data_IF_038360124196
#
_entry.id   IF_038360124196
#
_cell.length_a   1.000
_cell.length_b   1.000
_cell.length_c   1.000
_cell.angle_alpha   90.00
_cell.angle_beta   90.00
_cell.angle_gamma   90.00
#
_symmetry.space_group_name_H-M   'P 1'
#
loop_
_entity.id
_entity.type
_entity.pdbx_description
1 polymer ?
#
# COMPACT_ATOMS: atom_id res chain seq x y z
N UNK A 1 -15.99 -12.33 -5.47
CA UNK A 1 -17.54 -12.58 -6.42
C UNK A 1 -18.58 -11.01 -5.98
N UNK A 2 -18.20 -10.53 -5.19
CA UNK A 2 -19.28 -9.45 -4.77
C UNK A 2 -19.00 -8.42 -5.28
N UNK A 3 -17.53 -8.23 -5.32
CA UNK A 3 -17.16 -6.94 -5.91
C UNK A 3 -17.04 -6.57 -6.75
N UNK A 4 -16.53 -8.01 -7.82
CA UNK A 4 -17.17 -7.63 -8.88
C UNK A 4 -18.09 -7.58 -9.59
N UNK A 5 -19.83 -7.81 -8.97
CA UNK A 5 -20.74 -7.34 -9.31
C UNK A 5 -20.56 -6.07 -8.85
N UNK A 6 -20.72 -5.57 -7.94
CA UNK A 6 -20.49 -4.40 -7.68
C UNK A 6 -20.19 -3.39 -8.62
N UNK A 7 -18.50 -3.51 -9.25
CA UNK A 7 -18.26 -2.48 -10.54
C UNK A 7 -18.90 -2.92 -11.92
N UNK A 8 -19.49 -4.16 -11.97
CA UNK A 8 -19.75 -4.37 -13.04
C UNK A 8 -21.40 -4.04 -13.11
N UNK A 9 -21.94 -3.51 -12.12
CA UNK A 9 -23.40 -2.95 -12.22
C UNK A 9 -23.10 -1.22 -12.19
N UNK A 10 -22.03 -0.83 -12.07
CA UNK A 10 -21.75 0.94 -12.14
C UNK A 10 -19.97 0.81 -12.60
N UNK A 11 -19.89 0.39 -13.50
CA UNK A 11 -18.29 0.47 -14.08
C UNK A 11 -17.64 2.32 -14.46
N UNK A 12 -18.65 3.14 -14.03
CA UNK A 12 -18.52 4.29 -14.20
C UNK A 12 -17.54 4.84 -13.00
N UNK A 13 -18.46 4.41 -11.78
CA UNK A 13 -17.58 4.98 -10.06
C UNK A 13 -16.80 3.95 -9.52
N UNK A 14 -17.26 2.27 -10.54
CA UNK A 14 -16.38 1.52 -9.16
C UNK A 14 -15.48 0.51 -10.23
N UNK A 15 -14.46 0.23 -9.72
CA UNK A 15 -13.11 -0.84 -10.02
C UNK A 15 -13.04 -1.57 -8.86
N UNK A 16 -12.56 -2.41 -9.19
CA UNK A 16 -12.40 -3.60 -7.80
C UNK A 16 -11.34 -4.63 -7.83
N UNK A 17 -10.69 -4.61 -6.63
CA UNK A 17 -9.49 -5.20 -6.66
C UNK A 17 -9.75 -6.91 -6.39
N UNK A 18 -8.74 -8.19 -6.56
CA UNK A 18 -9.09 -9.27 -5.82
C UNK A 18 -8.44 -9.66 -5.17
N UNK A 19 -8.73 -10.87 -4.51
CA UNK A 19 -8.40 -11.45 -3.50
C UNK A 19 -8.11 -12.95 -3.59
N UNK A 20 -7.61 -13.85 -3.54
CA UNK A 20 -7.64 -15.30 -3.39
C UNK A 20 -7.70 -15.81 -1.64
N UNK A 21 -8.46 -16.88 -1.50
CA UNK A 21 -8.14 -17.69 -0.15
C UNK A 21 -7.00 -18.39 -0.62
N UNK A 22 -6.56 -18.56 0.43
CA UNK A 22 -5.64 -19.28 0.92
C UNK A 22 -5.95 -20.67 1.13
N UNK A 23 -5.24 -21.33 0.08
CA UNK A 23 -5.79 -22.84 0.10
C UNK A 23 -4.35 -23.46 0.24
N UNK A 24 -3.12 -23.12 0.32
CA UNK A 24 -1.82 -23.54 0.48
C UNK A 24 -1.28 -24.05 -0.97
N UNK A 25 -2.52 -24.38 -2.26
CA UNK A 25 -1.25 -25.02 -3.30
C UNK A 25 -1.19 -23.33 -4.35
N UNK A 26 0.26 -23.02 -4.50
CA UNK A 26 0.91 -22.34 -4.90
C UNK A 26 0.98 -22.43 -6.43
N UNK A 27 0.56 -23.33 -7.22
CA UNK A 27 0.37 -23.79 -8.62
C UNK A 27 -1.22 -23.17 -9.30
N UNK A 28 -1.91 -23.09 -8.11
CA UNK A 28 -3.08 -22.52 -8.89
C UNK A 28 -3.42 -21.27 -9.06
N UNK A 29 -2.39 -20.61 -8.68
CA UNK A 29 -2.52 -18.90 -8.10
C UNK A 29 -2.63 -18.13 -9.26
N UNK A 30 -1.54 -18.67 -10.24
CA UNK A 30 -2.01 -17.78 -11.73
C UNK A 30 -3.28 -18.02 -12.43
N UNK A 31 -3.64 -18.94 -12.33
CA UNK A 31 -4.66 -19.56 -13.73
C UNK A 31 -6.05 -18.90 -12.22
N UNK A 32 -6.12 -18.91 -11.26
CA UNK A 32 -6.59 -18.01 -10.45
C UNK A 32 -7.11 -16.30 -10.91
N UNK A 33 -5.71 -16.11 -10.35
CA UNK A 33 -5.97 -14.23 -10.97
C UNK A 33 -5.81 -14.34 -12.42
N UNK A 34 -5.44 -14.65 -13.27
CA UNK A 34 -6.19 -14.81 -14.52
C UNK A 34 -7.56 -14.37 -14.86
N UNK A 35 -8.35 -15.49 -14.05
CA UNK A 35 -9.78 -15.34 -14.02
C UNK A 35 -10.01 -14.28 -13.59
N UNK A 36 -9.39 -13.86 -12.20
CA UNK A 36 -10.02 -12.90 -11.81
C UNK A 36 -9.64 -11.09 -13.11
N UNK A 37 -8.73 -11.29 -13.52
CA UNK A 37 -8.25 -10.05 -13.96
C UNK A 37 -9.22 -10.07 -15.84
N UNK A 38 -9.81 -11.44 -16.26
CA UNK A 38 -10.51 -11.51 -17.20
C UNK A 38 -11.53 -11.31 -16.71
N UNK A 39 -12.44 -11.24 -15.56
CA UNK A 39 -13.36 -10.62 -15.31
C UNK A 39 -13.49 -8.77 -14.70
N UNK A 40 -12.33 -8.52 -15.08
CA UNK A 40 -12.09 -6.92 -14.64
C UNK A 40 -11.28 -6.74 -13.53
N UNK A 41 -10.90 -7.60 -12.82
CA UNK A 41 -9.91 -7.01 -11.64
C UNK A 41 -8.80 -6.35 -12.30
N UNK A 42 -8.66 -5.01 -11.66
CA UNK A 42 -7.56 -4.01 -11.67
C UNK A 42 -6.29 -4.16 -11.14
N UNK A 43 -6.46 -5.22 -9.96
CA UNK A 43 -5.42 -4.98 -8.58
C UNK A 43 -5.67 -6.06 -7.71
N UNK A 44 -4.97 -6.61 -6.63
CA UNK A 44 -4.90 -7.82 -6.16
C UNK A 44 -4.75 -6.70 -4.35
N UNK A 45 -5.71 -7.03 -3.72
CA UNK A 45 -6.01 -6.44 -2.47
C UNK A 45 -7.07 -6.21 -1.74
N UNK A 46 -7.44 -5.76 -0.61
CA UNK A 46 -5.97 -5.53 0.13
C UNK A 46 -5.36 -7.25 0.55
N UNK A 47 -4.14 -7.24 0.52
CA UNK A 47 -4.25 -8.62 1.55
C UNK A 47 -3.76 -8.62 2.45
N UNK A 48 -4.54 -9.17 3.02
CA UNK A 48 -4.90 -9.86 4.67
C UNK A 48 -4.94 -10.88 5.32
N UNK A 49 -4.18 -11.70 4.47
CA UNK A 49 -3.86 -12.82 4.73
C UNK A 49 -2.59 -13.07 5.77
N UNK A 50 -2.94 -13.71 7.02
CA UNK A 50 -1.92 -13.31 8.15
C UNK A 50 -0.61 -14.39 7.76
N UNK A 51 0.32 -14.44 6.83
CA UNK A 51 1.37 -14.80 6.53
C UNK A 51 3.04 -14.23 6.34
N UNK A 52 3.78 -14.54 6.96
CA UNK A 52 5.25 -14.34 6.39
C UNK A 52 5.43 -14.07 4.74
N UNK A 53 5.61 -12.56 4.57
CA UNK A 53 6.30 -12.49 2.76
C UNK A 53 6.81 -13.21 2.53
N UNK A 54 7.66 -14.32 3.25
CA UNK A 54 8.60 -15.27 2.33
C UNK A 54 7.59 -16.53 2.06
N UNK A 55 6.44 -16.91 2.57
CA UNK A 55 5.53 -18.00 2.67
C UNK A 55 5.51 -18.19 1.00
N UNK A 56 5.63 -19.48 0.52
CA UNK A 56 5.23 -19.58 -0.85
C UNK A 56 3.76 -19.48 -1.60
N UNK A 57 3.05 -19.38 -1.21
CA UNK A 57 1.91 -19.20 -1.39
C UNK A 57 1.55 -17.66 -1.92
N UNK A 58 2.07 -16.81 -1.26
CA UNK A 58 2.69 -15.20 -1.55
C UNK A 58 3.61 -14.92 -2.46
N UNK A 59 4.94 -15.59 -2.80
CA UNK A 59 5.79 -15.46 -3.72
C UNK A 59 4.84 -15.93 -4.92
N UNK A 60 3.99 -17.30 -4.86
CA UNK A 60 3.44 -17.15 -6.40
C UNK A 60 2.49 -16.30 -6.78
N UNK A 61 1.35 -15.31 -5.79
CA UNK A 61 1.06 -14.13 -6.09
C UNK A 61 1.83 -13.58 -6.68
N UNK A 62 2.81 -13.20 -5.99
CA UNK A 62 3.48 -11.67 -6.37
C UNK A 62 4.03 -12.06 -8.28
N UNK A 63 4.34 -13.07 -8.20
CA UNK A 63 5.15 -13.46 -9.93
C UNK A 63 3.65 -13.30 -10.45
N UNK A 64 2.71 -13.94 -10.20
CA UNK A 64 1.60 -13.76 -10.89
C UNK A 64 0.82 -12.27 -11.07
N UNK A 65 1.11 -11.84 -9.89
CA UNK A 65 0.52 -9.79 -10.62
C UNK A 65 1.77 -9.73 -11.22
N UNK A 66 3.00 -9.85 -11.60
CA UNK A 66 3.92 -9.56 -12.64
C UNK A 66 3.53 -9.38 -13.44
N UNK A 67 3.04 -10.68 -13.46
CA UNK A 67 2.75 -11.24 -15.18
C UNK A 67 1.83 -10.66 -15.54
N UNK A 68 0.76 -10.52 -14.86
CA UNK A 68 -0.58 -10.14 -15.01
C UNK A 68 -0.43 -8.60 -15.27
N UNK A 69 -0.07 -7.84 -14.59
CA UNK A 69 0.08 -6.43 -14.60
C UNK A 69 -0.89 -5.87 -13.78
N UNK A 70 -1.00 -7.05 -12.70
CA UNK A 70 -2.07 -6.43 -11.45
C UNK A 70 -1.00 -6.05 -10.58
N UNK A 71 -1.70 -4.47 -9.85
CA UNK A 71 -0.54 -3.93 -8.39
C UNK A 71 -1.42 -4.54 -6.97
N UNK A 72 -0.35 -4.87 -6.32
CA UNK A 72 -0.69 -5.54 -4.85
C UNK A 72 -0.76 -4.66 -3.71
N UNK A 73 -2.12 -4.18 -3.19
CA UNK A 73 -1.72 -3.50 -2.03
C UNK A 73 -1.97 -4.47 -0.77
N UNK A 74 -1.23 -4.60 -0.01
CA UNK A 74 -1.09 -5.48 1.09
C UNK A 74 -1.49 -4.42 2.38
N UNK A 75 -1.58 -5.45 3.42
CA UNK A 75 -1.90 -4.85 5.03
C UNK A 75 -0.84 -5.27 5.35
N UNK A 76 -0.19 -5.03 6.45
CA UNK A 76 1.29 -5.41 7.34
C UNK A 76 0.73 -6.10 9.04
N UNK A 77 0.92 -7.19 8.99
CA UNK A 77 0.75 -7.04 10.58
C UNK A 77 2.35 -7.60 10.94
N UNK A 78 2.43 -7.07 12.35
CA UNK A 78 3.77 -6.98 13.13
C UNK A 78 4.22 -8.48 13.34
N UNK A 79 3.24 -9.51 14.18
CA UNK A 79 3.97 -10.67 13.75
C UNK A 79 2.25 -11.43 13.32
N UNK A 80 2.67 -12.98 13.03
CA UNK A 80 1.84 -14.05 12.78
C UNK A 80 0.95 -14.60 14.42
N UNK A 81 -0.31 -13.88 13.59
CA UNK A 81 -1.52 -14.78 15.02
C UNK A 81 -1.42 -13.17 15.66
N UNK A 82 -0.70 -12.61 15.17
CA UNK A 82 -1.49 -10.62 16.21
C UNK A 82 -2.68 -10.25 15.20
N UNK A 83 -2.32 -9.69 14.04
CA UNK A 83 -3.99 -9.34 13.79
C UNK A 83 -3.71 -9.95 12.06
N UNK A 84 -4.46 -9.13 11.48
CA UNK A 84 -4.42 -9.67 9.96
C UNK A 84 -3.92 -8.87 9.20
N UNK A 85 -3.08 -9.06 7.64
CA UNK A 85 -2.21 -8.62 6.94
C UNK A 85 -0.52 -9.38 7.10
N UNK A 86 -0.08 -9.47 6.06
CA UNK A 86 1.18 -9.88 5.71
C UNK A 86 1.61 -9.40 6.64
N UNK A 87 2.83 -10.81 6.92
CA UNK A 87 4.29 -10.51 8.37
C UNK A 87 5.59 -10.42 7.72
N UNK A 88 6.44 -9.22 8.49
CA UNK A 88 7.59 -8.47 8.20
C UNK A 88 8.00 -8.12 9.81
N UNK A 89 9.32 -9.06 9.51
CA UNK A 89 10.37 -8.89 10.67
C UNK A 89 10.60 -7.00 10.99
N UNK A 90 10.73 -6.60 11.84
CA UNK A 90 11.36 -5.10 11.92
C UNK A 90 12.49 -4.76 10.72
N UNK A 91 12.27 -3.42 10.49
CA UNK A 91 13.37 -3.39 8.91
C UNK A 91 13.27 -3.97 7.56
N UNK A 92 12.11 -4.26 7.67
CA UNK A 92 11.18 -4.82 6.77
C UNK A 92 12.09 -5.67 5.64
N UNK A 93 12.68 -6.94 5.95
CA UNK A 93 14.05 -7.21 5.26
C UNK A 93 12.91 -8.32 4.07
N UNK A 94 11.82 -9.35 4.71
CA UNK A 94 11.27 -9.68 3.87
C UNK A 94 10.58 -8.90 2.74
N UNK A 95 10.20 -7.88 3.14
CA UNK A 95 9.43 -7.21 2.16
C UNK A 95 10.59 -6.60 0.59
N UNK A 96 12.43 -6.16 1.81
CA UNK A 96 12.97 -5.65 0.28
C UNK A 96 13.49 -6.83 -0.47
N UNK A 97 13.32 -8.03 -0.15
CA UNK A 97 13.76 -9.68 -0.78
C UNK A 97 12.52 -9.50 -1.61
N UNK A 98 11.21 -9.49 -1.22
CA UNK A 98 10.13 -9.53 -2.13
C UNK A 98 10.44 -8.91 -3.46
N UNK A 99 10.78 -7.56 -3.09
CA UNK A 99 10.92 -6.26 -4.02
C UNK A 99 12.00 -6.56 -4.84
N UNK A 100 12.99 -7.11 -4.58
CA UNK A 100 14.12 -7.77 -5.15
C UNK A 100 14.20 -8.88 -5.83
N UNK A 101 13.03 -9.84 -5.78
CA UNK A 101 12.61 -11.28 -6.56
C UNK A 101 11.60 -10.59 -8.05
N UNK A 102 10.74 -10.05 -7.23
CA UNK A 102 9.72 -9.37 -8.17
C UNK A 102 9.92 -7.87 -8.87
N UNK A 103 10.63 -7.45 -9.44
CA UNK A 103 11.02 -6.49 -9.97
C UNK A 103 10.02 -5.64 -10.89
N UNK A 104 8.84 -6.84 -11.40
CA UNK A 104 7.63 -6.49 -12.07
C UNK A 104 6.18 -6.25 -11.71
N UNK A 105 6.24 -6.94 -10.16
CA UNK A 105 5.09 -6.26 -9.55
C UNK A 105 5.53 -5.01 -8.58
N UNK A 106 4.43 -4.62 -8.85
CA UNK A 106 3.93 -2.81 -8.54
C UNK A 106 3.62 -3.04 -6.62
N UNK A 107 3.99 -2.80 -5.45
CA UNK A 107 3.58 -3.04 -3.78
C UNK A 107 3.48 -1.76 -4.10
N UNK A 108 1.82 -2.03 -3.38
CA UNK A 108 1.49 -0.68 -2.34
C UNK A 108 1.30 -1.31 -0.98
N UNK A 109 2.58 -0.34 -0.35
CA UNK A 109 2.49 -0.52 1.26
C UNK A 109 1.53 0.31 2.02
N UNK A 110 0.70 -0.74 2.93
CA UNK A 110 -0.86 0.22 3.55
C UNK A 110 -0.53 -0.27 5.43
N UNK A 111 -1.25 0.25 5.93
CA UNK A 111 -0.98 -0.16 7.05
C UNK A 111 -0.11 0.53 8.33
N UNK A 112 -0.33 0.51 9.22
CA UNK A 112 0.60 1.32 10.75
C UNK A 112 1.37 0.41 11.10
N UNK A 113 1.91 -0.94 10.56
CA UNK A 113 3.15 -1.79 10.95
C UNK A 113 4.09 -1.20 9.60
N UNK A 114 3.39 -0.90 8.17
CA UNK A 114 4.25 -0.63 7.54
C UNK A 114 4.66 1.45 7.27
N UNK A 115 3.70 2.15 7.70
CA UNK A 115 3.90 2.88 7.93
C UNK A 115 5.36 3.79 9.25
N UNK A 116 5.02 2.59 9.92
CA UNK A 116 5.81 3.24 11.31
C UNK A 116 7.69 2.91 10.82
N UNK A 117 8.02 2.76 10.03
CA UNK A 117 8.94 2.69 9.36
C UNK A 117 9.84 3.84 8.56
N UNK A 118 8.63 4.78 8.28
CA UNK A 118 8.83 5.75 8.42
C UNK A 118 10.25 6.52 8.83
N UNK A 119 10.21 6.07 10.10
CA UNK A 119 11.31 6.99 11.26
C UNK A 119 12.39 5.59 11.64
N UNK A 120 13.93 6.29 11.61
CA UNK A 120 14.76 5.40 12.30
C UNK A 120 14.49 4.98 13.36
N UNK A 121 14.01 5.40 14.25
CA UNK A 121 13.57 5.28 15.51
C UNK A 121 12.45 4.10 15.33
N UNK A 122 11.96 3.55 14.37
CA UNK A 122 11.08 2.61 14.39
C UNK A 122 10.96 1.66 15.22
N UNK A 123 9.85 1.41 15.89
CA UNK A 123 9.77 0.53 17.47
C UNK A 123 10.02 -1.42 16.75
N UNK A 124 10.52 -2.26 17.64
CA UNK A 124 10.61 -3.56 17.12
C UNK A 124 10.03 -4.49 18.01
N UNK A 125 8.98 -4.05 18.93
CA UNK A 125 7.97 -4.81 19.30
C UNK A 125 7.03 -4.75 18.89
N UNK A 126 6.00 -5.77 18.94
CA UNK A 126 4.75 -5.59 18.21
C UNK A 126 3.51 -5.22 18.24
N UNK A 127 3.33 -4.73 19.94
CA UNK A 127 2.43 -3.43 20.26
C UNK A 127 2.61 -2.35 19.62
N UNK A 128 4.06 -1.73 19.82
CA UNK A 128 4.32 -0.44 19.11
C UNK A 128 4.38 -0.53 17.82
N UNK A 129 4.65 -1.37 16.59
CA UNK A 129 4.62 -1.62 15.40
C UNK A 129 3.28 -1.58 15.34
N UNK A 130 2.21 -1.56 16.22
CA UNK A 130 1.03 -1.89 15.22
C UNK A 130 0.28 -0.38 15.62
N UNK A 131 1.36 0.39 16.01
CA UNK A 131 0.41 1.75 16.40
C UNK A 131 0.99 2.91 15.45
N UNK A 132 0.24 4.09 15.41
CA UNK A 132 0.97 5.55 14.37
C UNK A 132 1.73 5.70 14.97
N UNK A 133 2.43 6.11 14.14
CA UNK A 133 3.94 6.81 14.92
C UNK A 133 3.57 8.26 15.58
N UNK A 134 4.27 8.77 16.02
CA UNK A 134 4.55 10.04 17.08
C UNK A 134 5.57 10.72 16.99
N UNK A 135 5.22 12.20 17.10
CA UNK A 135 6.86 12.92 17.26
C UNK A 135 7.53 13.53 15.41
N UNK A 136 8.30 14.21 15.64
CA UNK A 136 8.66 14.19 14.52
C UNK A 136 9.79 13.02 13.57
N UNK A 137 9.77 13.09 12.47
CA UNK A 137 10.86 12.20 12.07
C UNK A 137 11.85 11.97 12.14
N UNK A 138 12.79 10.60 12.93
CA UNK A 138 14.37 10.50 12.48
C UNK A 138 14.56 10.18 11.40
N UNK A 139 15.17 10.72 10.45
CA UNK A 139 15.95 10.52 9.29
C UNK A 139 16.63 9.15 9.13
N UNK A 140 16.28 8.36 7.97
CA UNK A 140 17.31 7.18 8.25
C UNK A 140 15.88 5.82 8.31
N UNK A 141 14.88 6.19 7.86
CA UNK A 141 13.56 4.91 8.17
C UNK A 141 13.71 4.32 7.33
N UNK A 142 13.34 3.07 7.13
CA UNK A 142 13.62 2.41 6.15
C UNK A 142 12.34 2.20 4.99
N UNK A 143 10.89 2.52 4.92
CA UNK A 143 10.36 3.01 4.22
C UNK A 143 10.77 3.71 3.34
N UNK A 144 11.40 4.99 3.50
CA UNK A 144 12.42 5.92 2.61
C UNK A 144 13.39 5.19 1.51
N UNK A 145 14.49 4.43 2.45
CA UNK A 145 14.94 3.49 1.69
C UNK A 145 14.85 3.29 0.74
N UNK A 146 13.67 1.74 1.33
CA UNK A 146 12.96 1.32 0.58
C UNK A 146 12.58 1.95 -0.69
N UNK A 147 11.34 3.03 -1.15
CA UNK A 147 11.48 3.61 -1.77
C UNK A 147 12.31 4.35 -2.78
N UNK A 148 13.58 4.68 -2.40
CA UNK A 148 14.72 5.25 -3.00
C UNK A 148 15.46 4.20 -3.50
N UNK A 149 15.47 2.90 -3.50
CA UNK A 149 16.31 1.43 -4.25
C UNK A 149 16.04 0.67 -4.59
N UNK A 150 13.84 1.27 -4.46
CA UNK A 150 13.08 -0.39 -5.46
C UNK A 150 12.06 1.05 -6.09
N UNK A 151 12.04 0.71 -7.58
CA UNK A 151 10.52 2.13 -8.02
C UNK A 151 10.12 0.58 -7.72
N UNK A 152 9.58 -0.13 -7.60
CA UNK A 152 8.62 -0.87 -7.63
C UNK A 152 7.97 -1.05 -6.89
N UNK A 153 8.27 -0.32 -5.59
CA UNK A 153 6.99 -0.03 -4.29
C UNK A 153 6.61 1.41 -4.36
N UNK A 154 5.42 1.32 -4.00
CA UNK A 154 4.59 1.97 -4.26
C UNK A 154 3.99 2.65 -2.40
N UNK A 155 3.28 3.55 -2.63
CA UNK A 155 2.94 3.94 -1.13
C UNK A 155 1.03 4.59 -1.18
N UNK A 156 0.50 3.56 -0.30
CA UNK A 156 -0.76 3.77 -0.26
C UNK A 156 -1.55 4.67 1.17
N UNK A 157 -1.75 5.60 1.12
CA UNK A 157 -1.86 6.48 1.70
C UNK A 157 -3.31 7.02 2.64
N UNK A 158 -4.03 5.68 2.26
CA UNK A 158 -5.14 5.89 3.07
C UNK A 158 -5.11 5.18 4.21
N UNK A 159 -6.37 5.45 4.89
CA UNK A 159 -6.55 5.11 6.58
C UNK A 159 -5.61 6.33 7.23
N UNK A 160 -5.83 6.52 8.77
CA UNK A 160 -5.40 7.45 9.47
C UNK A 160 -3.77 7.22 9.20
N UNK A 161 -3.52 5.80 8.84
CA UNK A 161 -1.26 5.41 9.49
C UNK A 161 -0.89 6.04 8.63
N UNK A 162 -1.18 6.42 7.46
CA UNK A 162 -0.67 7.18 6.39
C UNK A 162 -0.40 8.50 6.51
N UNK A 163 -1.87 8.92 7.18
CA UNK A 163 -1.81 10.67 7.33
C UNK A 163 -1.13 11.08 8.77
N UNK A 164 -1.44 9.85 9.75
CA UNK A 164 -0.19 10.04 10.80
C UNK A 164 0.84 10.35 10.46
N UNK A 165 1.73 9.31 9.58
CA UNK A 165 2.89 9.05 8.74
C UNK A 165 3.67 9.94 8.62
N UNK A 166 2.94 10.76 7.39
CA UNK A 166 2.85 12.29 6.70
C UNK A 166 2.77 13.57 7.41
N UNK A 167 1.65 13.47 8.46
CA UNK A 167 1.35 15.05 8.83
C UNK A 167 2.33 15.02 9.86
N UNK A 168 2.54 14.29 10.84
CA UNK A 168 3.14 14.37 12.45
C UNK A 168 4.61 15.00 12.73
N UNK A 169 5.14 14.99 10.58
CA UNK A 169 6.56 16.01 10.60
C UNK A 169 5.98 16.46 9.35
N UNK A 170 5.67 18.02 9.08
CA UNK A 170 5.27 17.98 7.78
C UNK A 170 6.33 18.57 7.31
N UNK A 171 7.31 19.29 7.18
CA UNK A 171 8.84 19.09 6.48
C UNK A 171 9.11 18.07 5.65
N UNK A 172 9.08 17.16 6.98
CA UNK A 172 9.82 15.57 6.17
C UNK A 172 8.42 15.22 5.16
N UNK A 173 7.11 14.77 5.34
CA UNK A 173 6.04 14.91 5.05
C UNK A 173 5.78 15.08 3.60
N UNK A 174 6.12 16.71 3.73
CA UNK A 174 5.70 17.35 2.23
C UNK A 174 7.25 16.87 1.33
N UNK A 175 8.44 16.37 1.33
CA UNK A 175 9.61 16.29 1.14
C UNK A 175 9.64 14.56 0.52
N UNK A 176 8.97 14.10 1.50
CA UNK A 176 8.19 13.03 0.95
C UNK A 176 7.48 12.47 0.06
N UNK A 177 6.59 13.40 -0.27
CA UNK A 177 5.10 13.44 -0.75
C UNK A 177 5.71 13.93 -2.57
N UNK A 178 6.82 15.13 -2.02
CA UNK A 178 7.03 15.67 -3.71
C UNK A 178 8.03 14.67 -4.29
N UNK A 179 9.09 14.03 -3.65
CA UNK A 179 10.23 13.00 -3.82
C UNK A 179 9.30 11.66 -4.32
N UNK A 180 8.57 11.78 -4.15
CA UNK A 180 7.95 10.33 -4.21
C UNK A 180 6.56 10.30 -4.93
N UNK A 181 5.99 11.40 -5.43
CA UNK A 181 4.56 12.13 -6.16
C UNK A 181 4.39 10.65 -6.66
N UNK A 182 5.07 9.81 -7.89
CA UNK A 182 4.67 9.19 -9.23
C UNK A 182 4.23 8.17 -8.19
N UNK A 183 4.59 7.68 -7.33
CA UNK A 183 4.37 6.25 -6.93
C UNK A 183 3.53 6.45 -4.88
N UNK A 184 2.79 7.40 -5.07
CA UNK A 184 1.55 7.67 -3.89
C UNK A 184 0.58 7.84 -4.20
N UNK A 185 -0.69 7.13 -3.47
CA UNK A 185 -1.88 7.41 -3.89
C UNK A 185 -2.72 7.38 -2.62
N UNK A 186 -3.51 9.01 -3.11
CA UNK A 186 -4.49 8.72 -1.88
C UNK A 186 -5.49 8.20 -1.80
N UNK A 187 -5.95 7.82 -0.85
CA UNK A 187 -7.52 6.77 -0.68
C UNK A 187 -8.26 7.47 0.54
N UNK A 188 -9.44 7.00 1.10
CA UNK A 188 -9.84 7.09 2.44
C UNK A 188 -9.64 5.27 3.25
N UNK A 189 -10.09 4.05 2.50
CA UNK A 189 -10.27 3.09 3.22
C UNK A 189 -11.30 3.08 4.03
N UNK A 190 -12.09 3.86 3.82
CA UNK A 190 -13.49 4.06 4.45
C UNK A 190 -14.41 3.04 4.65
N UNK A 191 -14.69 2.51 5.69
CA UNK A 191 -15.38 1.35 6.15
C UNK A 191 -17.15 1.81 6.65
N UNK A 192 -17.10 3.00 7.17
CA UNK A 192 -18.02 3.13 7.55
C UNK A 192 -18.38 5.12 7.51
N UNK A 193 -19.18 5.65 7.44
CA UNK A 193 -19.47 7.27 7.22
C UNK A 193 -19.00 8.45 8.75
N UNK A 194 -18.47 7.81 9.84
CA UNK A 194 -17.83 8.83 11.00
C UNK A 194 -16.81 8.30 10.88
N UNK A 195 -15.84 8.03 10.02
CA UNK A 195 -14.31 7.70 9.64
C UNK A 195 -13.98 9.07 9.05
N UNK A 196 -12.89 9.75 9.86
CA UNK A 196 -12.40 10.82 9.33
C UNK A 196 -10.93 10.87 8.93
N UNK A 197 -10.96 11.52 7.62
CA UNK A 197 -9.34 11.05 6.90
C UNK A 197 -9.05 12.62 6.86
N UNK A 198 -7.90 13.19 7.85
CA UNK A 198 -7.19 14.55 7.45
C UNK A 198 -6.60 14.86 6.53
N UNK A 199 -5.93 13.51 6.22
CA UNK A 199 -4.67 13.93 4.95
C UNK A 199 -5.47 14.42 3.51
N UNK A 200 -6.63 14.28 3.40
CA UNK A 200 -7.42 14.91 2.03
C UNK A 200 -7.30 16.26 2.23
N UNK A 201 -7.85 16.56 3.14
CA UNK A 201 -8.18 18.49 3.32
C UNK A 201 -6.90 18.69 3.93
N UNK A 202 -5.73 18.27 4.58
CA UNK A 202 -4.58 18.66 4.34
C UNK A 202 -3.68 18.53 3.29
N UNK A 203 -3.87 17.66 2.37
CA UNK A 203 -3.29 17.72 0.93
C UNK A 203 -3.58 18.93 0.60
N UNK A 204 -5.30 18.89 0.13
CA UNK A 204 -5.77 20.58 -0.33
C UNK A 204 -5.04 21.79 0.12
N UNK A 205 -4.82 22.04 1.63
CA UNK A 205 -4.65 22.68 1.96
C UNK A 205 -3.03 23.27 1.75
N UNK A 206 -2.21 22.25 1.33
CA UNK A 206 -0.80 21.93 0.98
C UNK A 206 -0.51 22.72 -0.26
N UNK A 207 -1.21 21.78 -1.01
CA UNK A 207 -1.67 22.53 -2.80
C UNK A 207 -2.17 24.05 -2.97
N UNK A 208 -2.71 24.69 -1.95
CA UNK A 208 -3.51 26.10 -2.01
C UNK A 208 -2.43 26.96 -1.52
N UNK A 209 -1.52 26.25 -0.66
CA UNK A 209 -0.95 27.44 -0.13
C UNK A 209 0.72 27.29 -0.78
N UNK A 210 0.75 26.68 -1.74
CA UNK A 210 1.95 25.97 -2.53
C UNK A 210 3.23 25.50 -2.03
N UNK A 211 2.89 24.30 -0.48
CA UNK A 211 3.95 23.79 -0.30
C UNK A 211 4.02 22.54 -0.65
N UNK A 212 3.14 22.05 -1.23
CA UNK A 212 2.63 21.24 -2.31
C UNK A 212 2.83 21.33 -3.59
N UNK A 213 3.56 20.81 -4.31
CA UNK A 213 3.26 20.96 -5.74
C UNK A 213 2.09 20.90 -6.84
N UNK A 214 1.51 21.75 -7.59
CA UNK A 214 0.27 21.29 -8.15
C UNK A 214 0.56 19.96 -8.85
N UNK A 215 1.69 19.23 -9.36
CA UNK A 215 2.11 18.22 -10.21
C UNK A 215 1.93 17.11 -9.23
N UNK A 216 2.79 17.49 -7.91
CA UNK A 216 2.67 16.25 -6.56
C UNK A 216 1.33 16.10 -6.49
N UNK A 217 0.79 16.98 -6.13
CA UNK A 217 -0.85 16.84 -5.41
C UNK A 217 -1.80 16.31 -6.66
N UNK A 218 -1.93 16.62 -7.93
CA UNK A 218 -2.55 15.97 -9.07
C UNK A 218 -2.05 14.20 -9.01
N UNK A 219 -1.18 13.78 -9.06
CA UNK A 219 -0.43 12.66 -9.04
C UNK A 219 -0.93 11.47 -7.62
N UNK A 220 -0.77 12.23 -6.64
CA UNK A 220 -1.20 11.89 -5.58
C UNK A 220 -2.56 11.52 -5.58
N UNK A 221 -3.63 12.32 -5.72
CA UNK A 221 -4.66 12.14 -5.79
C UNK A 221 -5.58 11.66 -6.55
N UNK A 222 -5.42 11.64 -7.96
CA UNK A 222 -5.68 10.79 -9.40
C UNK A 222 -5.17 10.08 -10.02
N UNK A 223 -4.18 10.80 -10.62
CA UNK A 223 -3.58 10.55 -11.68
C UNK A 223 -2.16 9.61 -11.73
N UNK A 224 -2.12 8.77 -10.68
CA UNK A 224 -1.30 7.82 -10.51
C UNK A 224 -2.54 6.38 -10.15
N UNK A 225 -3.70 6.42 -9.83
CA UNK A 225 -4.25 5.65 -9.62
C UNK A 225 -4.89 5.28 -11.14
N UNK A 226 -5.33 6.32 -12.25
CA UNK A 226 -5.92 6.38 -13.35
C UNK A 226 -4.64 5.35 -14.25
N UNK A 227 -3.39 6.05 -14.14
CA UNK A 227 -2.28 4.85 -14.37
C UNK A 227 -1.93 3.33 -14.62
N UNK A 228 -2.34 3.59 -13.00
CA UNK A 228 -1.23 2.09 -12.37
C UNK A 228 -2.59 1.19 -12.79
N UNK A 229 -4.20 1.62 -11.98
CA UNK A 229 -5.21 0.81 -12.22
C UNK A 229 -6.26 1.03 -13.69
N UNK A 230 -5.78 1.83 -14.31
CA UNK A 230 -6.25 2.11 -15.65
C UNK A 230 -7.67 2.27 -15.80
N UNK A 231 -8.05 3.35 -15.01
CA UNK A 231 -9.24 4.01 -14.61
C UNK A 231 -9.49 5.21 -15.61
#
# INVERSE_FOLDING_TARGET
EENCRIAAADPEHYAWMCNLDYDGDPKTVYDRLSVCKEKGAVGIGELMINRRLDDPFLNAVFEAAGKLNLPVTFHMSPETGYSYGVVDDPGLPLLEACLKRHPHTQFLGHSQTFWIEMSADAPTDKESRNQWGKGPVIPGGRVPELFKKYPNLYGDLSANSAGCAIMRDPAFGLEFLETYADRLFFATDMVNTEMVFPLGQWLDEQAANGALSRRAYEKICFKNAQAVFGL
#
